data_IF_696542730471
#
_entry.id   IF_696542730471
#
_cell.length_a   1.000
_cell.length_b   1.000
_cell.length_c   1.000
_cell.angle_alpha   90.00
_cell.angle_beta   90.00
_cell.angle_gamma   90.00
#
_symmetry.space_group_name_H-M   'P 1'
#
loop_
_entity.id
_entity.type
_entity.pdbx_description
1 polymer ?
#
# COMPACT_ATOMS: atom_id res chain seq x y z
N UNK A 1 -4.76 14.43 44.68
CA UNK A 1 -3.63 13.10 44.27
C UNK A 1 -4.55 12.18 43.76
N UNK A 2 -3.54 12.42 42.23
CA UNK A 2 -4.42 10.87 41.13
C UNK A 2 -4.20 9.82 42.37
N UNK A 3 -5.41 8.81 42.58
CA UNK A 3 -5.07 7.38 43.47
C UNK A 3 -4.46 6.67 41.88
N UNK A 4 -3.15 6.30 42.54
CA UNK A 4 -2.34 5.26 41.58
C UNK A 4 -3.80 3.67 41.15
N UNK A 5 -4.26 3.87 40.00
CA UNK A 5 -5.34 2.57 39.80
C UNK A 5 -4.44 2.09 39.59
N UNK A 6 -4.53 0.84 40.44
CA UNK A 6 -3.73 -0.43 40.01
C UNK A 6 -3.73 -1.32 38.60
N UNK A 7 -2.88 -1.10 38.02
CA UNK A 7 -2.97 -1.62 36.52
C UNK A 7 -3.66 -3.17 36.70
N UNK A 8 -4.39 -3.36 36.49
CA UNK A 8 -4.98 -4.70 35.86
C UNK A 8 -3.73 -5.58 34.92
N UNK A 9 -2.96 -7.01 35.38
CA UNK A 9 -2.26 -7.70 34.67
C UNK A 9 -2.93 -7.64 33.23
N UNK A 10 -2.31 -6.98 32.10
CA UNK A 10 -2.82 -7.93 31.05
C UNK A 10 -2.95 -9.20 30.63
N UNK A 11 -3.94 -9.79 30.23
CA UNK A 11 -3.61 -11.77 29.98
C UNK A 11 -5.05 -11.45 28.76
N UNK A 12 -4.47 -11.46 27.46
CA UNK A 12 -5.25 -11.18 26.24
C UNK A 12 -6.06 -12.92 26.29
N UNK A 13 -7.20 -13.09 25.74
CA UNK A 13 -7.87 -14.28 25.27
C UNK A 13 -6.73 -15.27 24.33
N UNK A 14 -6.35 -14.15 23.54
CA UNK A 14 -5.51 -15.04 22.60
C UNK A 14 -4.18 -13.70 22.14
N UNK A 15 -3.00 -14.54 21.57
CA UNK A 15 -2.17 -13.88 20.91
C UNK A 15 -2.56 -13.93 19.93
N UNK A 16 -2.20 -12.69 18.94
CA UNK A 16 -1.78 -12.36 17.31
C UNK A 16 -1.35 -13.44 16.56
N UNK A 17 -0.79 -13.87 15.63
CA UNK A 17 -0.06 -15.25 15.05
C UNK A 17 1.30 -13.96 14.64
N UNK A 18 1.31 -12.93 15.06
CA UNK A 18 2.59 -12.31 14.61
C UNK A 18 3.07 -12.11 15.75
N UNK A 19 2.23 -12.20 16.84
CA UNK A 19 3.29 -11.81 18.38
C UNK A 19 3.41 -12.98 19.21
N UNK A 20 3.33 -14.24 18.81
CA UNK A 20 3.85 -15.08 19.48
C UNK A 20 5.33 -15.59 20.04
N UNK A 21 5.37 -16.18 20.64
CA UNK A 21 6.98 -15.99 21.26
C UNK A 21 7.72 -16.90 20.07
N UNK A 22 9.17 -16.02 19.54
CA UNK A 22 9.26 -16.73 18.66
C UNK A 22 10.88 -17.14 18.93
N UNK A 23 10.99 -16.89 19.53
CA UNK A 23 12.85 -17.12 20.55
C UNK A 23 13.39 -18.76 20.41
N UNK A 24 12.28 -19.41 20.47
CA UNK A 24 12.58 -20.98 20.57
C UNK A 24 12.23 -21.26 18.70
N UNK A 25 11.60 -20.87 17.84
CA UNK A 25 11.30 -21.28 16.99
C UNK A 25 12.06 -20.66 15.20
N UNK A 26 12.12 -22.08 15.19
CA UNK A 26 13.20 -22.07 13.89
C UNK A 26 13.10 -21.27 12.81
N UNK A 27 13.62 -20.51 12.20
CA UNK A 27 13.90 -19.29 11.12
C UNK A 27 13.45 -20.02 9.88
N UNK A 28 12.65 -19.86 9.20
CA UNK A 28 13.23 -20.58 7.51
C UNK A 28 13.71 -19.76 6.72
N UNK A 29 13.97 -18.38 6.90
CA UNK A 29 14.63 -17.69 6.43
C UNK A 29 15.70 -17.07 7.37
N UNK A 30 17.31 -16.64 7.22
CA UNK A 30 18.20 -15.85 8.05
C UNK A 30 18.96 -15.37 7.31
N UNK A 31 18.88 -14.05 7.08
CA UNK A 31 19.46 -12.86 6.38
C UNK A 31 20.20 -11.83 7.29
N UNK A 32 21.74 -11.54 6.63
CA UNK A 32 22.17 -10.29 7.48
C UNK A 32 21.61 -9.19 6.30
N UNK A 33 21.80 -7.88 8.22
CA UNK A 33 21.74 -6.86 7.38
C UNK A 33 22.63 -5.91 8.30
N UNK A 34 23.32 -4.93 7.30
CA UNK A 34 24.26 -3.94 7.82
C UNK A 34 23.46 -2.36 7.90
N UNK A 35 23.55 -1.94 9.05
CA UNK A 35 23.53 -0.55 8.88
C UNK A 35 24.31 0.24 8.90
N UNK A 36 24.49 1.09 7.87
CA UNK A 36 26.41 1.20 7.51
C UNK A 36 27.08 0.47 7.34
N UNK A 37 27.91 1.17 6.33
CA UNK A 37 29.36 0.11 6.13
C UNK A 37 30.33 0.98 6.06
N UNK A 38 31.55 0.65 6.22
CA UNK A 38 32.79 0.98 5.48
C UNK A 38 33.46 2.86 4.81
N UNK A 39 32.56 3.02 5.82
CA UNK A 39 32.82 4.94 5.71
C UNK A 39 31.14 5.05 5.47
N UNK A 40 30.74 4.69 4.88
CA UNK A 40 28.99 5.22 4.14
C UNK A 40 28.48 4.90 5.20
N UNK A 41 28.06 6.06 6.02
CA UNK A 41 26.76 5.94 7.49
C UNK A 41 25.57 5.86 6.16
N UNK A 42 24.97 6.05 5.58
CA UNK A 42 23.70 6.46 4.68
C UNK A 42 23.19 5.06 3.74
N UNK A 43 23.93 4.07 4.05
CA UNK A 43 23.88 2.56 3.10
C UNK A 43 23.28 1.58 3.94
N UNK A 44 22.36 0.56 3.35
CA UNK A 44 21.82 -0.49 4.34
C UNK A 44 22.17 -1.10 2.76
N UNK A 45 22.69 -2.79 4.12
CA UNK A 45 23.44 -3.42 3.72
C UNK A 45 24.17 -3.56 2.37
N UNK A 46 25.00 -2.45 2.66
CA UNK A 46 26.20 -2.01 1.66
C UNK A 46 24.87 -1.80 0.51
N UNK A 47 23.89 -0.92 0.49
CA UNK A 47 23.27 -0.38 -0.48
C UNK A 47 22.69 1.12 -0.39
N UNK A 48 22.84 1.72 -1.58
CA UNK A 48 22.50 2.97 -1.11
C UNK A 48 21.07 3.41 -1.80
N UNK A 49 19.73 3.33 -1.43
CA UNK A 49 18.44 3.39 -2.16
C UNK A 49 18.54 4.82 -3.46
N UNK A 50 18.02 4.38 -4.43
CA UNK A 50 18.08 5.38 -5.32
C UNK A 50 16.88 4.48 -5.93
N UNK A 51 15.75 4.57 -5.39
CA UNK A 51 14.46 4.35 -5.97
C UNK A 51 13.67 2.89 -5.91
N UNK A 52 13.07 2.62 -6.62
CA UNK A 52 12.22 0.79 -6.91
C UNK A 52 13.11 0.45 -7.74
N UNK A 53 14.75 0.28 -7.65
CA UNK A 53 15.14 -0.56 -9.16
C UNK A 53 16.19 -1.92 -8.49
N UNK A 54 15.86 -2.09 -7.40
CA UNK A 54 16.95 -2.93 -6.14
C UNK A 54 15.82 -2.61 -4.83
N UNK A 55 15.68 -4.58 -4.43
CA UNK A 55 15.20 -4.31 -3.73
C UNK A 55 16.36 -5.26 -2.82
N UNK A 56 15.93 -5.26 -1.11
CA UNK A 56 17.41 -6.44 -0.13
C UNK A 56 16.27 -7.75 -0.07
N UNK A 57 16.53 -8.47 0.51
CA UNK A 57 16.14 -9.94 0.93
C UNK A 57 14.44 -10.05 0.58
N UNK A 58 14.50 -11.69 0.12
CA UNK A 58 13.38 -12.47 0.13
C UNK A 58 13.16 -12.66 1.47
N UNK A 59 11.53 -13.04 1.89
CA UNK A 59 11.41 -13.54 2.89
C UNK A 59 10.22 -14.44 2.83
N UNK A 60 10.04 -15.62 2.87
CA UNK A 60 8.46 -16.53 2.30
C UNK A 60 7.41 -15.92 3.38
N UNK A 61 6.34 -16.26 2.89
CA UNK A 61 5.03 -15.84 3.72
C UNK A 61 4.83 -16.81 4.81
N UNK A 62 3.81 -16.83 6.19
CA UNK A 62 3.53 -17.95 6.63
C UNK A 62 4.52 -18.42 6.84
N UNK A 63 5.85 -17.22 7.36
CA UNK A 63 7.18 -18.03 7.96
C UNK A 63 7.84 -16.86 9.18
N UNK A 64 8.63 -18.07 10.22
CA UNK A 64 9.52 -17.39 11.04
C UNK A 64 11.09 -16.51 10.02
N UNK A 65 11.06 -15.69 10.30
CA UNK A 65 12.41 -14.72 9.72
C UNK A 65 13.14 -14.11 10.71
N UNK A 66 14.91 -14.80 10.29
CA UNK A 66 15.63 -14.23 11.66
C UNK A 66 16.24 -12.93 10.77
N UNK A 67 16.76 -11.82 11.35
CA UNK A 67 17.84 -11.05 11.12
C UNK A 67 18.37 -10.64 11.44
N UNK A 68 19.92 -10.75 11.55
CA UNK A 68 21.32 -10.22 11.75
C UNK A 68 21.82 -9.16 11.32
N UNK A 69 21.23 -8.08 12.72
CA UNK A 69 21.14 -6.80 12.35
C UNK A 69 23.03 -6.76 13.05
N UNK A 70 23.73 -5.18 12.24
CA UNK A 70 24.85 -4.30 12.61
C UNK A 70 24.71 -3.04 12.27
N UNK A 71 25.30 -2.43 13.27
CA UNK A 71 24.95 -1.09 12.86
C UNK A 71 24.65 -0.49 13.87
N UNK A 72 23.85 -0.65 14.88
CA UNK A 72 22.97 -0.31 16.11
C UNK A 72 23.46 0.52 17.18
N UNK A 73 24.65 0.43 16.87
CA UNK A 73 24.89 1.58 17.87
C UNK A 73 24.84 3.31 17.62
N UNK A 74 25.01 3.42 16.30
CA UNK A 74 24.64 4.06 15.48
C UNK A 74 23.33 4.55 15.01
N UNK A 75 22.86 3.27 14.57
CA UNK A 75 21.46 4.00 13.56
C UNK A 75 20.26 3.04 14.09
N UNK A 76 19.32 3.64 14.25
CA UNK A 76 18.32 2.85 14.80
C UNK A 76 17.93 2.10 13.76
N UNK A 77 17.51 0.61 13.45
CA UNK A 77 16.74 -0.19 12.14
C UNK A 77 15.22 0.01 12.55
N UNK A 78 14.38 0.06 11.82
CA UNK A 78 13.17 0.23 11.86
C UNK A 78 12.31 -0.74 10.44
N UNK A 79 11.42 -1.63 10.58
CA UNK A 79 10.78 -2.47 10.12
C UNK A 79 9.21 -1.85 10.08
N UNK A 80 8.70 -2.07 8.70
CA UNK A 80 7.17 -1.74 8.75
C UNK A 80 6.94 -3.30 8.56
N UNK A 81 5.26 -2.99 9.03
CA UNK A 81 4.29 -4.34 8.74
C UNK A 81 4.63 -5.20 9.52
N UNK A 82 5.81 -5.99 10.39
CA UNK A 82 6.10 -6.80 10.97
C UNK A 82 6.28 -6.64 12.22
N UNK A 83 6.05 -6.68 13.54
CA UNK A 83 7.08 -6.15 14.49
C UNK A 83 7.76 -7.68 14.56
N UNK A 84 8.83 -7.36 15.43
CA UNK A 84 10.32 -8.42 15.64
C UNK A 84 10.10 -8.24 17.35
N UNK A 85 10.67 -9.84 17.58
CA UNK A 85 11.09 -10.25 18.87
C UNK A 85 12.33 -9.89 19.15
N UNK A 86 13.54 -9.77 19.75
CA UNK A 86 14.71 -9.86 20.21
C UNK A 86 14.92 -11.32 21.12
N UNK A 87 15.61 -11.78 19.88
CA UNK A 87 16.18 -13.12 20.43
C UNK A 87 16.27 -13.62 21.68
N UNK A 88 17.65 -12.98 22.02
CA UNK A 88 18.62 -12.63 22.59
C UNK A 88 18.65 -11.48 23.76
N UNK A 89 19.03 -11.67 24.97
CA UNK A 89 19.53 -10.50 25.50
C UNK A 89 20.44 -9.67 24.91
N UNK A 90 20.25 -7.95 25.03
CA UNK A 90 21.10 -7.33 24.65
C UNK A 90 22.38 -7.18 25.31
N UNK A 91 23.41 -6.98 24.36
CA UNK A 91 24.79 -6.90 25.02
C UNK A 91 24.99 -4.88 25.38
N UNK A 92 25.66 -4.90 26.43
CA UNK A 92 26.52 -3.80 27.13
C UNK A 92 25.48 -3.16 28.05
N UNK A 93 24.72 -4.27 29.13
CA UNK A 93 24.11 -3.99 30.23
C UNK A 93 22.58 -2.78 29.89
N UNK A 94 22.27 -3.11 29.35
CA UNK A 94 20.95 -2.50 28.43
C UNK A 94 20.02 -2.66 29.32
N UNK A 95 19.61 -1.51 30.25
CA UNK A 95 18.26 -1.87 31.37
C UNK A 95 17.08 -2.24 30.82
N UNK A 96 16.96 -1.76 29.90
CA UNK A 96 15.55 -1.35 29.05
C UNK A 96 15.13 -2.61 28.44
N UNK A 97 15.62 -2.98 27.30
CA UNK A 97 15.42 -4.12 26.45
C UNK A 97 15.96 -5.33 26.81
N UNK A 98 14.76 -6.57 26.48
CA UNK A 98 14.85 -7.86 27.11
C UNK A 98 14.78 -8.80 26.28
N UNK A 99 15.39 -9.99 26.41
CA UNK A 99 15.34 -10.91 25.41
C UNK A 99 13.22 -11.33 25.46
N UNK A 100 13.07 -11.45 24.45
CA UNK A 100 11.66 -11.88 24.01
C UNK A 100 10.40 -10.37 24.07
N UNK A 101 11.22 -9.15 24.32
CA UNK A 101 10.53 -7.66 23.98
C UNK A 101 10.74 -7.87 22.18
N UNK A 102 9.01 -7.25 22.02
CA UNK A 102 8.24 -6.83 20.73
C UNK A 102 8.62 -5.24 20.41
N UNK A 103 9.46 -5.76 19.02
CA UNK A 103 9.64 -3.68 18.48
C UNK A 103 9.38 -3.78 17.07
N UNK A 104 9.16 -2.53 16.85
CA UNK A 104 9.23 -2.57 15.31
C UNK A 104 10.63 -1.51 14.83
N UNK A 105 11.48 -1.21 16.21
CA UNK A 105 12.19 0.14 15.83
C UNK A 105 13.19 -0.45 17.12
N UNK A 106 14.88 -0.22 17.04
CA UNK A 106 15.67 -0.97 17.63
C UNK A 106 17.04 -0.32 17.34
N UNK A 107 17.45 0.60 18.62
CA UNK A 107 19.28 0.64 18.89
C UNK A 107 19.64 0.26 19.95
N UNK A 108 20.82 -0.14 19.89
CA UNK A 108 21.40 0.04 21.21
C UNK A 108 22.83 0.83 21.06
N UNK A 109 22.79 1.65 21.77
CA UNK A 109 24.11 2.84 22.06
C UNK A 109 25.53 1.94 22.61
N UNK A 110 25.43 0.54 23.10
CA UNK A 110 26.13 -0.31 23.52
C UNK A 110 26.47 -1.44 22.82
N UNK A 111 26.00 -1.87 21.85
CA UNK A 111 25.94 -3.03 21.35
C UNK A 111 25.51 -2.75 19.50
N UNK A 112 26.36 -3.16 18.48
CA UNK A 112 26.06 -2.89 17.26
C UNK A 112 25.72 -4.11 16.99
N UNK A 113 25.31 -5.14 17.34
CA UNK A 113 24.73 -5.84 16.96
C UNK A 113 23.50 -7.04 17.89
N UNK A 114 22.52 -7.27 16.73
CA UNK A 114 21.42 -7.67 17.31
C UNK A 114 20.84 -8.78 16.61
N UNK A 115 20.64 -9.59 16.79
CA UNK A 115 19.55 -10.87 16.29
C UNK A 115 17.73 -11.22 16.41
N UNK A 116 17.35 -10.58 15.55
CA UNK A 116 15.84 -10.61 15.88
C UNK A 116 14.65 -11.60 14.89
N UNK A 117 13.76 -11.95 15.31
CA UNK A 117 12.78 -12.74 14.53
C UNK A 117 11.27 -12.29 14.64
N UNK A 118 11.03 -12.02 12.96
CA UNK A 118 9.62 -11.63 13.31
C UNK A 118 8.67 -12.56 12.19
N UNK A 119 7.55 -12.30 12.18
CA UNK A 119 6.70 -13.91 11.67
C UNK A 119 5.71 -12.67 10.29
N UNK A 120 5.86 -13.55 9.01
CA UNK A 120 5.62 -13.13 7.85
C UNK A 120 3.98 -13.72 7.64
N UNK A 121 3.15 -13.04 8.93
CA UNK A 121 1.92 -13.70 8.28
C UNK A 121 1.05 -12.25 8.03
N UNK A 122 -0.05 -12.77 7.35
CA UNK A 122 -1.39 -11.23 7.45
C UNK A 122 -0.86 -10.45 6.07
N UNK A 123 0.23 -10.09 5.94
CA UNK A 123 0.66 -10.21 4.75
C UNK A 123 1.17 -10.25 3.54
N UNK A 124 1.33 -10.05 2.26
CA UNK A 124 2.53 -10.37 1.30
C UNK A 124 2.52 -9.06 0.32
N UNK A 125 3.73 -8.91 0.26
CA UNK A 125 3.99 -7.59 -0.76
C UNK A 125 5.86 -6.67 -0.18
N UNK A 126 6.19 -5.91 -0.86
CA UNK A 126 6.75 -4.88 -0.33
C UNK A 126 6.67 -4.44 1.38
N UNK A 127 7.80 -4.34 1.92
CA UNK A 127 7.83 -4.21 3.20
C UNK A 127 9.07 -2.83 3.16
N UNK A 128 9.01 -2.30 4.13
CA UNK A 128 9.93 -1.01 3.85
C UNK A 128 10.56 -0.81 5.51
N UNK A 129 12.12 -1.12 5.37
CA UNK A 129 13.11 -1.56 6.36
C UNK A 129 13.79 -0.13 6.47
N UNK A 130 14.08 0.65 7.33
CA UNK A 130 14.78 2.07 7.27
C UNK A 130 15.70 2.23 8.39
N UNK A 131 16.58 3.04 8.75
CA UNK A 131 16.87 3.86 9.62
C UNK A 131 16.18 4.94 10.09
N UNK A 132 15.56 4.77 11.68
CA UNK A 132 14.95 5.82 12.32
C UNK A 132 15.13 7.37 12.76
N UNK A 133 16.51 7.39 11.96
CA UNK A 133 17.58 8.67 11.70
C UNK A 133 17.05 9.40 10.59
N UNK A 134 15.90 10.25 10.47
CA UNK A 134 15.18 10.74 8.95
C UNK A 134 16.07 11.21 8.42
N UNK A 135 16.85 11.90 8.87
CA UNK A 135 18.56 12.47 7.60
C UNK A 135 19.14 11.24 7.62
N UNK A 136 19.46 10.38 7.80
CA UNK A 136 19.90 9.04 7.37
C UNK A 136 18.83 8.71 6.35
N UNK A 137 17.66 8.09 6.64
CA UNK A 137 16.51 7.25 5.52
C UNK A 137 16.64 8.74 4.46
N UNK A 138 16.36 9.80 4.44
CA UNK A 138 16.37 10.51 3.39
C UNK A 138 17.82 10.67 2.16
N UNK A 139 18.74 10.13 2.81
CA UNK A 139 19.82 10.13 2.20
C UNK A 139 20.19 8.58 1.56
N UNK A 140 19.51 7.85 2.05
CA UNK A 140 19.48 6.67 1.31
C UNK A 140 19.38 5.66 2.27
N UNK A 141 19.35 5.48 3.66
CA UNK A 141 19.63 4.59 3.99
C UNK A 141 17.66 3.66 4.63
N UNK A 142 16.76 3.65 3.25
CA UNK A 142 15.95 2.91 3.59
C UNK A 142 16.06 2.03 2.65
N UNK A 143 15.22 1.01 2.36
CA UNK A 143 15.14 -0.38 1.35
C UNK A 143 13.71 -0.89 1.65
N UNK A 144 13.96 -1.50 0.31
CA UNK A 144 12.19 -2.27 0.20
C UNK A 144 12.77 -3.92 0.28
N UNK A 145 12.23 -4.72 1.15
CA UNK A 145 12.02 -6.36 0.99
C UNK A 145 11.19 -6.73 0.62
N UNK A 146 11.15 -8.14 0.47
CA UNK A 146 9.92 -8.63 -0.61
C UNK A 146 9.38 -9.72 0.32
N UNK A 147 8.02 -9.60 1.08
CA UNK A 147 7.61 -11.05 1.41
C UNK A 147 6.39 -11.89 0.31
N UNK A 148 6.82 -12.63 -0.42
CA UNK A 148 6.31 -13.54 -1.44
C UNK A 148 7.10 -14.93 -1.27
N UNK A 149 6.05 -15.81 -1.84
CA UNK A 149 6.34 -17.30 -2.35
C UNK A 149 6.09 -18.22 -0.89
N UNK A 150 6.68 -19.72 -1.10
CA UNK A 150 6.59 -20.45 0.36
C UNK A 150 7.24 -21.18 0.51
N UNK A 151 7.71 -21.12 1.84
CA UNK A 151 9.01 -22.59 2.70
C UNK A 151 10.39 -21.77 2.24
N UNK A 152 11.82 -22.60 2.64
CA UNK A 152 13.25 -22.15 2.65
C UNK A 152 13.38 -21.89 1.26
N UNK A 153 12.82 -22.15 0.18
CA UNK A 153 13.35 -22.20 -1.09
C UNK A 153 13.04 -20.63 -1.66
N UNK A 154 11.80 -20.22 -1.36
CA UNK A 154 11.63 -18.52 -1.14
C UNK A 154 12.32 -17.82 -0.18
N UNK A 155 13.51 -18.12 0.35
CA UNK A 155 14.31 -16.75 1.60
C UNK A 155 15.24 -16.77 0.05
N UNK A 156 15.64 -14.90 -0.16
CA UNK A 156 16.73 -14.98 -0.63
C UNK A 156 17.56 -14.13 0.02
N UNK A 157 18.99 -13.81 0.14
CA UNK A 157 19.36 -12.69 0.90
C UNK A 157 20.07 -11.55 0.21
N UNK A 158 20.23 -11.89 -1.17
CA UNK A 158 21.09 -11.19 -1.90
C UNK A 158 19.98 -9.90 -2.23
N UNK A 159 20.72 -8.85 -2.98
CA UNK A 159 19.71 -7.85 -3.57
C UNK A 159 19.28 -8.34 -4.46
N UNK A 160 17.69 -7.83 -4.86
CA UNK A 160 16.48 -8.37 -6.06
C UNK A 160 16.66 -7.69 -6.43
N UNK A 161 16.88 -7.87 -8.52
CA UNK A 161 16.05 -6.70 -8.95
C UNK A 161 14.46 -6.75 -9.35
N UNK A 162 14.25 -5.77 -10.34
CA UNK A 162 13.02 -5.62 -10.73
C UNK A 162 11.49 -7.09 -11.22
N UNK A 163 13.00 -7.86 -11.87
CA UNK A 163 12.35 -9.07 -12.46
C UNK A 163 12.25 -9.98 -10.97
N UNK A 164 13.71 -10.56 -10.35
CA UNK A 164 13.57 -11.47 -9.39
C UNK A 164 12.52 -11.03 -8.21
N UNK A 165 11.95 -9.69 -7.94
CA UNK A 165 11.06 -9.65 -6.74
C UNK A 165 9.87 -10.01 -7.26
N UNK A 166 9.49 -10.34 -8.45
CA UNK A 166 8.48 -11.06 -8.84
C UNK A 166 7.73 -12.13 -7.67
N UNK A 167 7.00 -12.46 -7.69
CA UNK A 167 5.82 -13.95 -6.44
C UNK A 167 6.95 -14.69 -8.13
N UNK A 168 7.69 -16.17 -7.03
CA UNK A 168 7.42 -16.95 -7.72
C UNK A 168 5.71 -18.15 -8.16
N UNK A 169 5.32 -17.41 -9.29
CA UNK A 169 3.74 -18.33 -10.09
C UNK A 169 4.48 -19.59 -10.26
N UNK A 170 3.98 -20.61 -9.55
CA UNK A 170 4.21 -22.07 -10.06
C UNK A 170 3.83 -22.40 -11.60
N UNK A 171 4.65 -22.75 -12.49
CA UNK A 171 4.42 -23.02 -13.52
C UNK A 171 3.28 -23.64 -14.15
N UNK A 172 2.22 -22.96 -14.51
CA UNK A 172 0.90 -24.22 -14.39
C UNK A 172 -0.24 -23.05 -13.56
N UNK A 173 -0.07 -22.78 -12.79
CA UNK A 173 -1.47 -21.32 -12.03
C UNK A 173 -1.02 -20.29 -13.27
N UNK A 174 -1.34 -20.86 -14.32
CA UNK A 174 -2.28 -20.02 -15.40
C UNK A 174 -3.42 -19.62 -14.06
N UNK A 175 -3.67 -18.43 -14.45
CA UNK A 175 -5.26 -18.01 -13.89
C UNK A 175 -5.75 -18.61 -15.21
N UNK A 176 -6.92 -19.45 -14.53
CA UNK A 176 -7.91 -19.61 -15.33
C UNK A 176 -8.90 -18.26 -15.53
N UNK A 177 -8.95 -17.50 -16.64
CA UNK A 177 -9.54 -16.38 -16.66
C UNK A 177 -10.88 -16.85 -16.89
N UNK A 178 -11.44 -17.30 -15.49
CA UNK A 178 -13.24 -17.50 -15.76
C UNK A 178 -13.57 -16.49 -16.68
N UNK A 179 -14.75 -16.37 -17.12
CA UNK A 179 -15.71 -15.64 -18.11
C UNK A 179 -15.87 -14.46 -17.02
N UNK A 180 -15.47 -13.69 -17.67
CA UNK A 180 -15.42 -12.21 -16.77
C UNK A 180 -16.95 -11.88 -16.57
N UNK A 181 -17.33 -11.69 -14.89
CA UNK A 181 -18.35 -11.39 -14.43
C UNK A 181 -18.95 -10.46 -14.71
N UNK A 182 -17.74 -9.24 -15.51
CA UNK A 182 -18.48 -7.87 -15.79
C UNK A 182 -19.44 -7.35 -16.81
N UNK A 183 -19.42 -8.27 -17.77
CA UNK A 183 -20.41 -8.52 -19.28
C UNK A 183 -21.84 -7.87 -19.01
N UNK A 184 -22.11 -8.47 -17.84
CA UNK A 184 -23.95 -8.40 -17.44
C UNK A 184 -24.40 -7.01 -16.72
N UNK A 185 -23.50 -6.42 -16.12
CA UNK A 185 -23.52 -4.88 -15.56
C UNK A 185 -23.21 -4.04 -16.58
N UNK A 186 -22.50 -3.93 -17.41
CA UNK A 186 -21.98 -2.94 -18.16
C UNK A 186 -23.20 -2.24 -19.34
N UNK A 187 -23.58 -3.53 -19.89
CA UNK A 187 -24.57 -3.62 -20.71
C UNK A 187 -26.02 -2.69 -20.23
N UNK A 188 -26.07 -3.17 -18.88
CA UNK A 188 -27.58 -3.11 -18.07
C UNK A 188 -27.25 -1.16 -18.31
N UNK A 189 -25.80 -0.96 -17.49
CA UNK A 189 -25.70 0.90 -17.26
C UNK A 189 -26.14 1.51 -18.75
N UNK A 190 -25.24 0.94 -19.94
CA UNK A 190 -25.34 1.25 -21.03
C UNK A 190 -26.76 1.91 -21.89
N UNK A 191 -27.67 0.62 -21.66
CA UNK A 191 -28.92 0.87 -21.85
C UNK A 191 -29.67 1.88 -20.57
N UNK A 192 -29.80 2.21 -19.88
CA UNK A 192 -30.04 3.00 -18.60
C UNK A 192 -29.54 4.59 -18.92
N UNK A 193 -28.12 4.64 -19.36
CA UNK A 193 -27.79 5.85 -20.04
C UNK A 193 -28.41 6.60 -21.46
N UNK A 194 -28.36 5.57 -22.28
CA UNK A 194 -29.38 5.81 -23.63
C UNK A 194 -30.91 6.20 -23.31
N UNK A 195 -31.63 5.52 -22.68
CA UNK A 195 -32.83 5.72 -21.99
C UNK A 195 -32.88 7.23 -21.27
N UNK A 196 -32.15 7.53 -20.89
CA UNK A 196 -32.12 9.12 -20.16
C UNK A 196 -32.02 10.04 -20.82
N UNK A 197 -31.46 9.83 -21.87
CA UNK A 197 -31.10 10.73 -23.07
C UNK A 197 -32.22 10.86 -23.95
N UNK A 198 -32.86 10.13 -24.25
CA UNK A 198 -33.80 10.24 -25.06
C UNK A 198 -35.11 10.71 -23.99
N UNK A 199 -35.53 10.13 -22.99
CA UNK A 199 -36.36 11.81 -22.12
C UNK A 199 -36.32 12.69 -21.92
N UNK A 200 -34.90 13.45 -22.08
CA UNK A 200 -34.41 14.46 -22.17
C UNK A 200 -35.03 15.23 -23.44
N UNK A 201 -34.44 14.24 -24.75
CA UNK A 201 -34.58 14.82 -25.91
C UNK A 201 -36.10 15.49 -26.39
N UNK A 202 -36.85 14.25 -25.65
CA UNK A 202 -38.33 14.10 -26.00
C UNK A 202 -38.95 15.09 -24.86
N UNK A 203 -38.72 15.70 -23.66
CA UNK A 203 -39.44 16.28 -22.63
C UNK A 203 -38.87 17.86 -23.43
N UNK A 204 -37.76 18.08 -24.03
CA UNK A 204 -37.01 19.32 -24.44
C UNK A 204 -37.68 19.63 -25.90
N UNK A 205 -37.87 18.71 -26.92
CA UNK A 205 -38.91 18.94 -27.83
C UNK A 205 -40.70 19.61 -27.36
N UNK A 206 -40.63 18.59 -26.27
CA UNK A 206 -42.49 19.39 -25.89
C UNK A 206 -42.22 20.60 -25.21
N UNK A 207 -41.14 20.99 -24.72
CA UNK A 207 -41.21 22.40 -23.96
C UNK A 207 -41.09 23.41 -25.25
N UNK A 208 -40.04 23.31 -26.27
CA UNK A 208 -40.03 24.34 -27.53
C UNK A 208 -41.40 24.33 -28.03
N UNK A 209 -41.91 23.28 -28.20
CA UNK A 209 -43.31 23.35 -29.42
C UNK A 209 -44.39 23.94 -28.53
N UNK A 210 -44.74 24.03 -27.06
CA UNK A 210 -45.04 24.88 -25.93
C UNK A 210 -44.98 26.50 -26.30
N UNK A 211 -43.63 26.37 -26.00
CA UNK A 211 -43.19 27.83 -26.19
C UNK A 211 -43.17 28.81 -27.49
N UNK A 212 -43.17 27.68 -28.60
CA UNK A 212 -43.67 28.80 -30.04
C UNK A 212 -45.61 28.39 -30.27
N UNK A 213 -46.45 27.74 -29.56
CA UNK A 213 -47.09 28.19 -29.30
C UNK A 213 -47.85 29.65 -28.68
N UNK A 214 -47.65 29.68 -27.40
CA UNK A 214 -47.90 30.77 -26.83
C UNK A 214 -47.20 32.03 -26.66
N UNK A 215 -45.59 32.08 -27.77
CA UNK A 215 -45.54 33.18 -28.10
C UNK A 215 -45.95 33.53 -30.09
N UNK A 216 -46.60 32.88 -30.63
CA UNK A 216 -47.00 32.72 -31.40
C UNK A 216 -49.10 33.37 -31.49
N UNK A 217 -49.42 33.18 -30.26
CA UNK A 217 -50.64 33.73 -30.07
C UNK A 217 -50.72 35.22 -29.19
N UNK A 218 -49.68 35.94 -29.35
CA UNK A 218 -49.22 36.99 -28.26
C UNK A 218 -48.94 38.10 -29.39
N UNK A 219 -48.54 37.46 -30.81
CA UNK A 219 -48.38 38.67 -31.93
C UNK A 219 -49.41 38.79 -33.08
N UNK A 220 -50.31 38.37 -32.50
CA UNK A 220 -51.26 38.39 -33.24
C UNK A 220 -52.67 39.30 -32.83
N UNK A 221 -52.16 39.75 -31.63
CA UNK A 221 -53.69 40.46 -30.57
C UNK A 221 -53.20 41.74 -30.51
N UNK A 222 -52.30 42.68 -30.78
CA UNK A 222 -51.52 43.83 -30.65
C UNK A 222 -52.22 44.62 -31.50
N UNK A 223 -52.92 45.55 -31.05
CA UNK A 223 -53.44 46.78 -31.95
C UNK A 223 -52.47 48.13 -32.28
N UNK A 224 -51.73 48.08 -33.80
CA UNK A 224 -51.16 48.88 -34.35
C UNK A 224 -49.94 48.19 -35.04
N UNK A 225 -49.85 46.71 -35.11
CA UNK A 225 -49.31 45.69 -36.09
C UNK A 225 -49.20 46.80 -37.42
N UNK A 226 -48.13 47.49 -38.78
CA UNK A 226 -48.35 48.01 -39.86
C UNK A 226 -48.96 47.12 -40.51
N UNK A 227 -49.70 47.58 -41.70
CA UNK A 227 -50.37 46.78 -42.65
C UNK A 227 -49.33 46.27 -43.69
N UNK A 228 -49.45 44.82 -44.09
CA UNK A 228 -48.82 44.46 -45.19
C UNK A 228 -48.67 45.04 -46.04
N UNK A 229 -47.39 45.33 -46.89
CA UNK A 229 -47.34 46.24 -48.29
C UNK A 229 -47.19 45.27 -49.33
N UNK A 230 -48.00 45.68 -50.55
CA UNK A 230 -48.33 45.07 -51.05
C UNK A 230 -47.88 44.13 -52.19
N UNK A 231 -47.89 43.29 -51.96
CA UNK A 231 -47.58 41.95 -53.50
C UNK A 231 -47.33 42.71 -54.86
N UNK A 232 -46.21 42.90 -54.83
CA UNK A 232 -45.75 43.55 -56.29
C UNK A 232 -46.01 42.39 -57.50
N UNK A 233 -46.72 42.09 -58.01
CA UNK A 233 -46.82 41.21 -59.39
C UNK A 233 -45.56 41.17 -60.19
N UNK A 234 -45.09 39.86 -60.62
CA UNK A 234 -44.52 39.52 -62.20
C UNK A 234 -45.90 40.14 -63.28
N UNK A 235 -45.64 40.94 -64.57
CA UNK A 235 -45.05 40.30 -65.22
C UNK A 235 -44.61 41.35 -66.32
N UNK A 236 -43.47 41.37 -67.16
CA UNK A 236 -43.33 41.85 -68.75
C UNK A 236 -42.89 43.36 -68.52
#
# INVERSE_FOLDING_TARGET
GLAAEALRPWAPASTPRYLRDLRHAAPACTCATSMGLGGNTRWMAGHLWEGKTRYLHRSPQNAVVERRLSGLDKHAYHAHNYPFQLTQAPHGDDPYFKAGDWHDTYLNVNDSQASVRFATVDFAGPQVVHCHMLGHSDKGMIAVEMVNGSGPAACGCDLLSLEERRPTVPEGAAATQGPDASEPLVVLAAALCASMVAMVAVAGAHLVKAWRLEVGLHYATLPGGPAPEGTRATDA
#
